data_IF_811341733673
#
_entry.id   IF_811341733673
#
_cell.length_a   1.000
_cell.length_b   1.000
_cell.length_c   1.000
_cell.angle_alpha   90.00
_cell.angle_beta   90.00
_cell.angle_gamma   90.00
#
_symmetry.space_group_name_H-M   'P 1'
#
loop_
_entity.id
_entity.type
_entity.pdbx_description
1 polymer ?
#
# COMPACT_ATOMS: atom_id res chain seq x y z
N UNK A 1 16.68 14.88 1.45
CA UNK A 1 16.40 15.68 0.86
C UNK A 1 15.69 15.34 -0.51
N UNK A 2 14.24 14.68 -0.49
CA UNK A 2 13.96 13.82 -1.87
C UNK A 2 13.41 14.88 -2.74
N UNK A 3 13.81 15.11 -4.39
CA UNK A 3 13.71 15.92 -5.76
C UNK A 3 12.16 15.86 -5.74
N UNK A 4 11.34 16.87 -5.09
CA UNK A 4 9.82 16.96 -5.16
C UNK A 4 9.84 17.08 -6.83
N UNK A 5 10.51 18.45 -7.68
CA UNK A 5 11.19 18.97 -8.10
C UNK A 5 11.20 18.22 -9.95
N UNK A 6 11.61 17.13 -9.70
CA UNK A 6 11.76 16.13 -11.20
C UNK A 6 10.99 15.50 -11.08
N UNK A 7 10.47 14.93 -9.69
CA UNK A 7 9.05 13.70 -9.82
C UNK A 7 7.98 14.08 -9.30
N UNK A 8 7.14 13.63 -9.99
CA UNK A 8 5.64 13.27 -9.12
C UNK A 8 5.40 12.63 -8.39
N UNK A 9 5.79 12.92 -7.05
CA UNK A 9 5.67 11.95 -5.87
C UNK A 9 4.12 11.84 -5.61
N UNK A 10 3.89 10.78 -6.26
CA UNK A 10 2.39 10.04 -6.03
C UNK A 10 2.10 9.66 -4.76
N UNK A 11 1.42 11.23 -3.96
CA UNK A 11 0.92 10.89 -2.33
C UNK A 11 -0.05 9.74 -2.72
N UNK A 12 -0.51 9.05 -2.96
CA UNK A 12 -1.35 8.33 -3.21
C UNK A 12 -2.09 7.52 -1.88
N UNK A 13 -3.45 7.52 -1.82
CA UNK A 13 -3.92 7.14 -1.22
C UNK A 13 -3.78 5.29 -0.58
N UNK A 14 -3.54 4.83 0.01
CA UNK A 14 -3.64 3.13 0.26
C UNK A 14 -4.28 3.02 1.51
N UNK A 15 -5.65 1.87 1.32
CA UNK A 15 -5.75 1.05 1.83
C UNK A 15 -4.74 -0.12 2.31
N UNK A 16 -4.51 -0.15 3.63
CA UNK A 16 -3.80 -1.23 3.84
C UNK A 16 -4.29 -2.15 5.22
N UNK A 17 -3.53 -3.24 5.00
CA UNK A 17 -4.18 -4.44 5.90
C UNK A 17 -2.95 -3.97 7.32
N UNK A 18 -2.93 -4.07 8.18
CA UNK A 18 -2.09 -3.71 9.10
C UNK A 18 -1.67 -4.81 10.11
N UNK A 19 -2.51 -6.11 9.82
CA UNK A 19 -2.04 -7.30 9.75
C UNK A 19 -1.30 -8.39 8.87
N UNK A 20 -1.14 -7.22 7.65
CA UNK A 20 -0.42 -8.35 6.91
C UNK A 20 1.12 -8.09 6.50
N UNK A 21 1.72 -6.78 7.77
CA UNK A 21 3.40 -6.45 7.78
C UNK A 21 4.43 -7.88 7.69
N UNK A 22 4.98 -8.05 6.69
CA UNK A 22 5.29 -9.09 7.02
C UNK A 22 7.39 -8.42 6.41
N UNK A 23 8.29 -9.37 6.52
CA UNK A 23 9.51 -9.08 6.34
C UNK A 23 10.64 -10.05 6.39
N UNK A 24 11.96 -9.26 6.25
CA UNK A 24 13.09 -10.22 6.57
C UNK A 24 14.08 -9.15 6.52
N UNK A 25 14.92 -9.57 7.52
CA UNK A 25 16.27 -8.69 8.02
C UNK A 25 17.13 -8.67 6.71
N UNK A 26 18.03 -8.01 5.86
CA UNK A 26 19.07 -8.47 4.50
C UNK A 26 19.79 -7.96 4.50
N UNK A 27 21.28 -8.27 4.63
CA UNK A 27 22.79 -7.53 4.48
C UNK A 27 22.37 -6.30 3.36
N UNK A 28 23.39 -5.24 4.18
CA UNK A 28 23.35 -3.57 3.14
C UNK A 28 24.43 -4.06 2.04
N UNK A 29 24.03 -3.81 1.05
CA UNK A 29 25.20 -4.02 0.03
C UNK A 29 26.08 -2.95 0.07
N UNK A 30 26.27 -1.87 0.64
CA UNK A 30 26.98 -0.85 1.13
C UNK A 30 27.72 -0.56 2.43
N UNK A 31 27.60 -1.59 3.77
CA UNK A 31 28.38 -1.12 4.65
C UNK A 31 27.47 0.20 5.65
N UNK A 32 26.05 0.47 5.16
CA UNK A 32 25.61 2.14 5.62
C UNK A 32 24.84 2.05 6.95
N UNK A 33 24.47 0.79 6.83
CA UNK A 33 23.56 0.19 8.40
C UNK A 33 23.84 -1.61 8.12
N UNK A 34 23.94 -1.86 9.50
CA UNK A 34 24.35 -3.31 9.85
C UNK A 34 22.69 -4.12 9.32
N UNK A 35 21.90 -3.87 8.78
CA UNK A 35 21.22 -4.31 8.00
C UNK A 35 19.63 -3.95 7.32
N UNK A 36 19.16 -4.05 6.37
CA UNK A 36 17.73 -3.32 6.10
C UNK A 36 16.45 -4.27 6.38
N UNK A 37 15.51 -3.85 7.22
CA UNK A 37 14.41 -4.79 6.92
C UNK A 37 13.77 -4.45 5.36
N UNK A 38 13.17 -5.41 4.95
CA UNK A 38 12.79 -5.91 3.49
C UNK A 38 10.89 -5.91 3.98
N UNK A 39 10.31 -4.81 3.75
CA UNK A 39 9.00 -4.96 4.55
C UNK A 39 8.33 -5.15 3.44
N UNK A 40 7.20 -5.54 3.99
CA UNK A 40 5.92 -5.91 2.71
C UNK A 40 4.67 -5.83 3.37
N UNK A 41 3.64 -4.71 3.08
CA UNK A 41 2.33 -4.83 3.57
C UNK A 41 1.36 -5.07 2.27
N UNK A 42 0.03 -5.79 2.66
CA UNK A 42 -0.94 -5.45 1.67
C UNK A 42 -1.61 -4.57 1.85
N UNK A 43 -2.56 -3.99 0.69
CA UNK A 43 -2.81 -2.63 -0.11
C UNK A 43 -3.67 -2.21 -1.00
N UNK A 44 -4.49 -1.63 -0.96
CA UNK A 44 -5.48 -1.26 -1.89
C UNK A 44 -5.01 0.02 -2.37
N UNK A 45 -5.03 0.98 -3.49
CA UNK A 45 -4.91 1.79 -4.22
C UNK A 45 -5.20 2.53 -5.79
N UNK A 46 -6.04 3.26 -5.69
CA UNK A 46 -6.76 3.66 -6.81
C UNK A 46 -5.44 4.45 -7.76
N UNK A 47 -5.72 3.93 -9.43
CA UNK A 47 -5.21 4.86 -10.04
C UNK A 47 -5.83 5.19 -11.31
N UNK A 48 -5.93 6.39 -12.36
CA UNK A 48 -6.27 6.26 -13.52
C UNK A 48 -5.48 5.65 -14.34
N UNK A 49 -6.20 4.61 -15.70
CA UNK A 49 -4.89 4.29 -16.58
C UNK A 49 -6.20 4.41 -17.98
N UNK A 50 -6.02 5.12 -18.95
CA UNK A 50 -6.92 5.45 -20.27
C UNK A 50 -8.38 6.05 -19.64
N UNK A 51 -8.18 7.18 -18.47
CA UNK A 51 -9.53 7.65 -18.45
C UNK A 51 -10.12 7.05 -17.04
N UNK A 52 -10.20 5.53 -16.88
CA UNK A 52 -10.82 4.19 -15.91
C UNK A 52 -10.18 4.62 -14.29
N UNK A 53 -10.92 5.26 -13.79
CA UNK A 53 -10.24 4.56 -12.12
C UNK A 53 -10.34 3.46 -11.69
N UNK A 54 -8.89 2.33 -11.66
CA UNK A 54 -9.15 1.16 -10.92
C UNK A 54 -8.40 1.20 -9.82
N UNK A 55 -9.24 0.26 -9.19
CA UNK A 55 -8.02 -0.03 -7.70
C UNK A 55 -7.14 -1.14 -7.72
N UNK A 56 -6.13 -0.69 -7.75
CA UNK A 56 -5.16 -2.08 -7.53
C UNK A 56 -5.05 -2.65 -6.34
N UNK A 57 -4.43 -3.79 -6.13
CA UNK A 57 -4.01 -4.51 -5.11
C UNK A 57 -3.35 -5.04 -5.01
N UNK A 58 -2.87 -5.12 -4.03
CA UNK A 58 -1.50 -5.78 -3.98
C UNK A 58 -0.60 -5.41 -2.82
N UNK A 59 0.62 -4.95 -2.86
CA UNK A 59 1.47 -4.74 -1.58
C UNK A 59 2.65 -3.39 -1.72
N UNK A 60 2.34 -2.36 -0.72
CA UNK A 60 3.61 -1.63 -0.60
C UNK A 60 4.73 -2.32 0.20
N UNK A 61 5.86 -1.97 0.07
CA UNK A 61 7.15 -2.40 0.14
C UNK A 61 8.22 -1.08 0.34
N UNK A 62 9.19 -1.74 0.90
CA UNK A 62 9.80 -0.54 1.72
C UNK A 62 11.14 -1.03 2.47
N UNK A 63 12.57 -0.61 2.41
CA UNK A 63 13.65 -1.20 3.18
C UNK A 63 13.92 -0.15 4.17
N UNK A 64 13.71 -0.88 5.40
CA UNK A 64 13.57 0.47 6.82
C UNK A 64 14.78 0.19 7.36
N UNK A 65 15.34 0.93 7.93
CA UNK A 65 16.52 1.02 9.32
C UNK A 65 16.07 2.08 10.24
N UNK A 66 16.29 1.70 11.58
CA UNK A 66 15.51 0.35 12.14
C UNK A 66 14.44 -0.53 11.59
N UNK A 67 14.41 -1.50 12.13
CA UNK A 67 13.02 -2.21 11.87
C UNK A 67 12.34 -1.58 12.81
N UNK A 68 10.81 -1.29 11.41
CA UNK A 68 9.75 -1.02 12.03
C UNK A 68 9.41 -2.03 13.51
N UNK A 69 8.11 -1.49 14.62
CA UNK A 69 8.17 -2.42 15.19
C UNK A 69 6.57 -2.81 15.38
N UNK A 70 5.97 -2.48 13.86
CA UNK A 70 4.67 -2.60 13.70
C UNK A 70 4.06 -2.07 12.47
N UNK A 71 3.10 -2.31 12.15
CA UNK A 71 2.64 -1.84 10.41
C UNK A 71 2.18 -0.71 10.71
N UNK A 72 1.92 0.25 11.62
CA UNK A 72 2.04 1.72 11.93
C UNK A 72 3.41 2.32 11.54
N UNK A 73 4.61 1.86 12.55
CA UNK A 73 5.73 2.70 12.36
C UNK A 73 6.15 2.42 11.04
N UNK A 74 5.50 1.12 10.08
CA UNK A 74 6.44 1.03 9.03
C UNK A 74 5.76 2.01 7.88
N UNK A 75 4.66 2.12 8.00
CA UNK A 75 3.84 3.55 7.39
C UNK A 75 4.13 4.72 7.55
N UNK A 76 4.89 5.26 8.82
CA UNK A 76 4.92 6.20 8.86
C UNK A 76 6.52 6.80 8.65
N UNK A 77 7.12 5.80 8.25
CA UNK A 77 8.79 5.50 7.79
C UNK A 77 8.50 4.93 6.33
N UNK A 78 7.67 4.78 5.89
CA UNK A 78 7.16 4.69 4.41
C UNK A 78 7.23 5.99 3.50
N UNK A 79 8.14 6.57 3.52
CA UNK A 79 8.23 8.04 2.96
C UNK A 79 8.51 8.35 1.22
N UNK A 80 9.51 7.23 0.99
CA UNK A 80 9.35 6.77 -0.56
C UNK A 80 8.91 5.75 -1.36
N UNK A 81 7.67 6.53 -1.92
CA UNK A 81 6.17 5.73 -2.61
C UNK A 81 7.32 6.24 -4.37
N UNK A 82 8.33 6.00 -4.20
CA UNK A 82 9.03 6.34 -5.62
C UNK A 82 8.77 5.33 -6.79
N UNK A 83 8.73 4.26 -6.56
CA UNK A 83 8.33 3.19 -7.24
C UNK A 83 6.99 2.61 -7.13
N UNK A 84 6.01 2.67 -5.99
CA UNK A 84 4.65 2.47 -5.83
C UNK A 84 4.52 1.27 -5.27
N UNK A 85 3.00 0.56 -5.15
CA UNK A 85 3.35 -0.79 -4.85
C UNK A 85 3.15 -1.77 -6.07
N UNK A 86 3.41 -3.19 -5.33
CA UNK A 86 3.56 -4.28 -6.14
C UNK A 86 2.27 -4.67 -6.76
N UNK A 87 1.75 -4.15 -7.71
CA UNK A 87 0.15 -4.61 -8.21
C UNK A 87 0.24 -6.27 -8.33
N UNK A 88 -0.92 -6.95 -7.83
CA UNK A 88 -1.17 -8.31 -7.92
C UNK A 88 -2.61 -8.63 -8.97
N UNK A 89 -3.40 -7.45 -8.24
CA UNK A 89 -4.61 -7.52 -8.59
C UNK A 89 -5.14 -6.04 -9.07
N UNK A 90 -6.42 -6.05 -10.08
CA UNK A 90 -7.38 -5.09 -10.13
C UNK A 90 -8.87 -5.21 -9.97
N UNK A 91 -8.84 -3.75 -9.74
CA UNK A 91 -10.64 -3.98 -10.12
C UNK A 91 -11.05 -2.74 -10.32
N UNK A 92 -11.91 -2.73 -11.75
CA UNK A 92 -12.54 -1.66 -12.32
C UNK A 92 -13.72 -1.12 -12.44
N UNK A 93 -14.20 -1.58 -11.10
CA UNK A 93 -15.96 -1.23 -10.94
C UNK A 93 -16.74 -2.43 -11.18
N UNK A 94 -16.32 -3.34 -11.63
CA UNK A 94 -17.32 -4.63 -12.04
C UNK A 94 -16.69 -5.83 -12.27
N UNK A 95 -15.54 -5.44 -12.35
CA UNK A 95 -14.51 -7.20 -12.80
C UNK A 95 -13.08 -7.30 -12.13
N UNK A 96 -12.57 -8.22 -11.33
CA UNK A 96 -11.36 -8.52 -11.29
C UNK A 96 -10.56 -9.09 -12.04
N UNK A 97 -9.46 -8.57 -12.34
CA UNK A 97 -7.87 -8.93 -12.95
C UNK A 97 -6.97 -9.35 -12.07
N UNK A 98 -6.71 -10.44 -12.05
CA UNK A 98 -5.10 -10.38 -11.73
C UNK A 98 -4.50 -12.06 -11.75
N UNK A 99 -3.18 -12.13 -11.94
CA UNK A 99 -2.56 -13.30 -12.18
C UNK A 99 -2.27 -14.40 -11.15
N UNK A 100 -3.26 -14.37 -9.67
CA UNK A 100 -3.31 -15.22 -8.50
C UNK A 100 -3.60 -16.51 -8.75
N UNK A 101 -3.35 -16.71 -8.13
CA UNK A 101 -4.35 -18.04 -7.31
C UNK A 101 -6.19 -17.19 -6.65
N UNK A 102 -6.89 -18.17 -6.97
CA UNK A 102 -8.21 -17.93 -6.66
C UNK A 102 -8.11 -17.38 -4.92
N UNK A 103 -7.61 -18.48 -4.07
CA UNK A 103 -7.37 -17.87 -2.94
C UNK A 103 -6.66 -16.25 -2.57
N UNK A 104 -6.04 -16.42 -3.41
CA UNK A 104 -5.06 -14.92 -3.32
C UNK A 104 -6.26 -13.77 -3.67
N UNK A 105 -7.07 -14.08 -4.77
CA UNK A 105 -8.47 -13.45 -5.27
C UNK A 105 -9.11 -13.03 -4.07
N UNK A 106 -9.63 -13.95 -3.39
CA UNK A 106 -10.33 -14.02 -2.44
C UNK A 106 -9.65 -13.00 -1.08
N UNK A 107 -8.85 -13.10 -1.06
CA UNK A 107 -8.24 -12.28 0.65
C UNK A 107 -7.78 -11.32 -0.34
N UNK A 108 -7.45 -10.74 -1.39
CA UNK A 108 -7.71 -9.01 -1.59
C UNK A 108 -9.20 -9.10 -2.68
N UNK A 109 -10.32 -9.39 -2.51
CA UNK A 109 -11.73 -8.99 -2.43
C UNK A 109 -12.05 -8.95 -0.90
N UNK A 110 -11.65 -9.45 0.35
CA UNK A 110 -11.93 -9.20 1.43
C UNK A 110 -11.37 -8.17 1.58
N UNK A 111 -10.35 -7.62 0.96
CA UNK A 111 -9.66 -6.66 1.58
C UNK A 111 -10.78 -4.87 0.95
N UNK A 112 -10.83 -5.85 -0.67
CA UNK A 112 -11.49 -4.59 -1.29
C UNK A 112 -13.50 -4.33 -0.60
N UNK A 113 -13.81 -5.42 -0.67
CA UNK A 113 -15.16 -5.30 -0.66
C UNK A 113 -15.73 -4.55 0.74
N UNK A 114 -15.11 -4.49 1.61
CA UNK A 114 -15.45 -2.97 2.87
C UNK A 114 -15.08 -1.66 1.98
N UNK A 115 -14.14 -1.74 1.53
CA UNK A 115 -14.22 -0.24 0.69
C UNK A 115 -15.50 0.12 0.00
N UNK A 116 -15.78 -0.46 -0.86
CA UNK A 116 -16.75 -0.44 -2.21
C UNK A 116 -18.25 -0.84 -1.61
N UNK A 117 -18.23 -1.46 0.03
CA UNK A 117 -19.27 -0.97 0.04
C UNK A 117 -19.99 0.42 1.46
N UNK A 118 -18.62 1.21 1.57
CA UNK A 118 -18.67 2.11 1.28
C UNK A 118 -18.45 3.76 0.61
N UNK A 119 -18.39 3.12 -0.65
CA UNK A 119 -18.34 4.14 -1.75
C UNK A 119 -19.93 4.76 -2.25
N UNK A 120 -20.29 5.68 -2.14
CA UNK A 120 -18.95 6.95 -1.88
C UNK A 120 -19.20 7.39 -0.85
N UNK A 121 -19.58 7.12 0.23
CA UNK A 121 -19.92 7.66 1.71
C UNK A 121 -18.55 7.79 2.60
N UNK A 122 -18.00 8.60 2.25
CA UNK A 122 -16.78 8.72 3.33
C UNK A 122 -16.80 8.56 4.86
N UNK A 123 -16.52 7.92 5.69
CA UNK A 123 -17.11 7.27 7.15
C UNK A 123 -16.71 8.81 7.68
N UNK A 124 -17.10 9.32 8.94
CA UNK A 124 -16.80 10.15 9.40
C UNK A 124 -15.42 10.45 10.10
N UNK A 125 -14.17 11.32 9.98
CA UNK A 125 -12.66 11.58 10.40
C UNK A 125 -11.87 11.27 9.24
N UNK A 126 -12.73 11.24 7.87
CA UNK A 126 -11.82 11.03 6.90
C UNK A 126 -12.03 12.09 5.64
N UNK A 127 -10.21 12.53 5.47
CA UNK A 127 -10.17 13.47 4.85
C UNK A 127 -10.23 13.81 3.14
N UNK A 128 -11.03 12.72 2.42
CA UNK A 128 -11.05 12.16 1.15
C UNK A 128 -9.66 10.91 1.02
N UNK A 129 -9.20 10.12 2.34
CA UNK A 129 -8.07 8.91 1.43
C UNK A 129 -8.08 8.06 2.54
N UNK A 130 -8.46 6.78 2.09
CA UNK A 130 -8.66 5.74 3.04
C UNK A 130 -7.38 4.98 3.71
N UNK A 131 -7.31 5.87 4.87
CA UNK A 131 -6.77 5.38 5.76
C UNK A 131 -6.95 5.35 7.41
N UNK A 132 -6.47 4.01 7.77
CA UNK A 132 -6.93 3.94 9.53
C UNK A 132 -6.27 4.74 10.05
N UNK A 133 -7.24 6.03 10.41
CA UNK A 133 -6.36 7.29 11.27
C UNK A 133 -7.17 6.34 13.17
N UNK A 134 -5.66 6.58 13.48
CA UNK A 134 -6.17 6.25 15.43
C UNK A 134 -7.06 7.09 15.83
N UNK A 135 -7.94 6.46 16.58
CA UNK A 135 -9.20 6.97 17.40
C UNK A 135 -8.55 8.50 18.04
N UNK A 136 -8.65 9.67 17.85
CA UNK A 136 -8.55 11.29 18.10
C UNK A 136 -8.76 10.99 19.54
#
# INVERSE_FOLDING_TARGET
MIREDRFLISRKPYAVDLTSLRGHRSPTPQGRNPYYFDGRISAVWFRRRKGTTIACIGELWDLQHPEPANAHHFLEQHTDGRYGGTTHGRWDGQSYWGNVTLAEQERHLAILQPMLANYPEIPPGYDGWWTFQAAR
#
